data_IF_558843815424
#
_entry.id   IF_558843815424
#
_cell.length_a   1.000
_cell.length_b   1.000
_cell.length_c   1.000
_cell.angle_alpha   90.00
_cell.angle_beta   90.00
_cell.angle_gamma   90.00
#
_symmetry.space_group_name_H-M   'P 1'
#
loop_
_entity.id
_entity.type
_entity.pdbx_description
1 polymer ?
#
# COMPACT_ATOMS: atom_id res chain seq x y z
N UNK A 1 9.65 4.94 -17.76
CA UNK A 1 9.81 3.75 -17.91
C UNK A 1 8.82 2.65 -17.49
N UNK A 2 8.45 1.86 -18.33
CA UNK A 2 7.57 0.93 -17.93
C UNK A 2 8.45 -0.61 -17.66
N UNK A 3 8.12 -1.14 -16.47
CA UNK A 3 8.57 -2.31 -15.98
C UNK A 3 7.15 -3.49 -16.50
N UNK A 4 7.78 -4.70 -17.22
CA UNK A 4 7.10 -5.56 -16.69
C UNK A 4 7.13 -6.95 -16.37
N UNK A 5 5.77 -6.98 -15.19
CA UNK A 5 6.16 -7.92 -14.68
C UNK A 5 5.37 -9.25 -14.92
N UNK A 6 5.53 -10.83 -14.79
CA UNK A 6 4.64 -11.56 -15.39
C UNK A 6 4.89 -12.58 -13.96
N UNK A 7 3.30 -12.77 -13.60
CA UNK A 7 2.61 -13.36 -12.21
C UNK A 7 1.77 -14.39 -12.73
N UNK A 8 2.23 -15.53 -12.22
CA UNK A 8 1.07 -16.67 -12.33
C UNK A 8 0.09 -16.52 -11.58
N UNK A 9 -1.52 -16.40 -11.43
CA UNK A 9 -2.24 -16.11 -10.77
C UNK A 9 -3.17 -17.40 -10.14
N UNK A 10 -3.76 -17.46 -9.39
CA UNK A 10 -4.90 -18.90 -9.02
C UNK A 10 -6.17 -18.25 -9.92
N UNK A 11 -6.87 -19.49 -10.36
CA UNK A 11 -7.51 -18.78 -11.53
C UNK A 11 -8.78 -18.21 -10.80
N UNK A 12 -9.20 -18.65 -9.54
CA UNK A 12 -10.29 -17.50 -8.73
C UNK A 12 -10.11 -16.60 -8.75
N UNK A 13 -9.22 -15.95 -8.38
CA UNK A 13 -8.19 -14.64 -8.53
C UNK A 13 -8.68 -13.45 -9.62
N UNK A 14 -7.96 -14.86 -10.86
CA UNK A 14 -8.05 -14.10 -12.48
C UNK A 14 -9.39 -14.41 -13.21
N UNK A 15 -10.79 -15.15 -12.48
CA UNK A 15 -11.93 -14.71 -12.63
C UNK A 15 -12.67 -13.47 -12.03
N UNK A 16 -12.52 -13.20 -10.71
CA UNK A 16 -12.76 -12.11 -9.97
C UNK A 16 -12.29 -10.72 -10.94
N UNK A 17 -11.30 -10.86 -10.13
CA UNK A 17 -10.60 -9.86 -11.19
C UNK A 17 -11.61 -9.29 -13.07
N UNK A 18 -11.53 -10.02 -13.86
CA UNK A 18 -12.36 -10.33 -14.79
C UNK A 18 -13.66 -9.78 -14.96
N UNK A 19 -14.44 -10.39 -13.79
CA UNK A 19 -15.51 -9.82 -13.34
C UNK A 19 -15.43 -8.35 -13.09
N UNK A 20 -14.56 -8.05 -11.92
CA UNK A 20 -14.81 -6.31 -11.70
C UNK A 20 -14.31 -5.48 -12.72
N UNK A 21 -13.67 -6.23 -13.41
CA UNK A 21 -13.43 -5.23 -15.01
C UNK A 21 -14.68 -5.29 -16.03
N UNK A 22 -15.26 -6.13 -16.09
CA UNK A 22 -16.55 -5.94 -16.71
C UNK A 22 -17.63 -5.48 -15.76
N UNK A 23 -17.93 -5.01 -14.89
CA UNK A 23 -18.57 -4.30 -14.00
C UNK A 23 -18.20 -2.87 -13.95
N UNK A 24 -16.93 -3.06 -13.67
CA UNK A 24 -16.26 -0.99 -13.62
C UNK A 24 -16.09 -0.69 -15.13
N UNK A 25 -15.91 -1.45 -16.02
CA UNK A 25 -15.44 -1.20 -17.67
C UNK A 25 -14.15 -0.77 -17.37
N UNK A 26 -13.47 -1.09 -16.81
CA UNK A 26 -11.85 -0.52 -16.33
C UNK A 26 -10.75 -1.86 -16.54
N UNK A 27 -9.76 -1.56 -17.61
CA UNK A 27 -8.83 -3.09 -18.34
C UNK A 27 -8.28 -3.35 -16.95
N UNK A 28 -8.09 -4.62 -16.94
CA UNK A 28 -7.58 -5.87 -16.34
C UNK A 28 -6.55 -5.00 -15.52
N UNK A 29 -5.62 -4.29 -16.49
CA UNK A 29 -3.85 -3.98 -16.43
C UNK A 29 -4.02 -2.57 -15.73
N UNK A 30 -4.95 -1.99 -15.87
CA UNK A 30 -5.28 -1.02 -14.84
C UNK A 30 -5.57 -0.90 -13.65
N UNK A 31 -6.76 -1.60 -13.51
CA UNK A 31 -7.28 -2.34 -12.12
C UNK A 31 -5.77 -2.98 -11.33
N UNK A 32 -5.24 -3.59 -12.03
CA UNK A 32 -4.31 -4.34 -11.12
C UNK A 32 -3.22 -3.34 -10.68
N UNK A 33 -2.47 -2.22 -11.16
CA UNK A 33 -1.72 -1.57 -11.24
C UNK A 33 -2.65 -0.25 -10.31
N UNK A 34 -3.55 0.23 -10.64
CA UNK A 34 -4.42 0.55 -9.27
C UNK A 34 -4.39 0.40 -8.13
N UNK A 35 -5.15 -1.14 -7.90
CA UNK A 35 -4.79 -1.38 -6.73
C UNK A 35 -3.41 -1.92 -5.97
N UNK A 36 -2.73 -2.20 -6.70
CA UNK A 36 -1.27 -2.15 -6.50
C UNK A 36 -0.70 -1.03 -5.46
N UNK A 37 -0.77 0.14 -6.35
CA UNK A 37 -0.48 1.71 -6.06
C UNK A 37 -1.20 2.05 -4.76
N UNK A 38 -1.94 1.65 -4.83
CA UNK A 38 -2.99 1.84 -3.80
C UNK A 38 -2.26 1.33 -1.92
N UNK A 39 -1.90 -0.33 -2.10
CA UNK A 39 -1.88 -1.06 -1.56
C UNK A 39 -0.05 -0.15 -1.01
N UNK A 40 0.77 -0.01 -1.67
CA UNK A 40 1.61 0.42 -1.44
C UNK A 40 1.88 1.62 -0.85
N UNK A 41 0.97 2.52 -1.86
CA UNK A 41 0.77 3.94 -0.70
C UNK A 41 0.76 4.18 0.28
N UNK A 42 -0.51 2.77 1.05
CA UNK A 42 -0.54 2.51 2.32
C UNK A 42 0.51 2.14 3.28
N UNK A 43 1.87 1.57 2.68
CA UNK A 43 2.18 1.27 2.90
C UNK A 43 3.45 2.03 3.63
N UNK A 44 3.46 3.16 2.71
CA UNK A 44 4.41 4.05 3.34
C UNK A 44 4.39 4.95 4.25
N UNK A 45 4.72 4.43 5.53
CA UNK A 45 4.63 4.77 6.82
C UNK A 45 3.74 5.99 7.20
N UNK A 46 2.64 5.98 7.48
CA UNK A 46 1.80 6.62 8.14
C UNK A 46 2.53 7.99 8.46
N UNK A 47 2.93 9.27 7.75
CA UNK A 47 3.59 10.46 8.16
C UNK A 47 3.19 10.78 9.57
N UNK A 48 1.86 10.80 10.24
CA UNK A 48 1.51 11.05 11.34
C UNK A 48 1.61 9.94 12.62
N UNK A 49 2.32 8.67 12.56
CA UNK A 49 3.57 8.11 13.11
C UNK A 49 5.09 8.67 13.55
N UNK A 50 5.12 9.69 12.23
CA UNK A 50 6.37 10.03 12.80
C UNK A 50 6.79 11.45 14.01
N UNK A 51 5.25 11.67 14.65
CA UNK A 51 5.20 12.79 15.47
C UNK A 51 4.11 12.12 16.33
N UNK A 52 4.32 11.08 16.27
CA UNK A 52 3.84 9.39 17.54
C UNK A 52 4.66 9.63 18.89
N UNK A 53 4.91 10.06 19.63
CA UNK A 53 5.77 10.81 20.60
C UNK A 53 6.55 11.67 20.63
N UNK A 54 6.28 12.98 19.55
CA UNK A 54 7.25 13.91 19.57
C UNK A 54 6.58 15.09 20.55
N UNK A 55 7.43 15.36 21.40
CA UNK A 55 6.85 16.72 22.64
C UNK A 55 7.73 17.84 22.08
N UNK A 56 7.01 18.97 21.58
CA UNK A 56 7.26 20.43 21.53
C UNK A 56 8.71 20.97 22.00
N UNK A 57 9.20 20.90 21.18
CA UNK A 57 11.29 21.24 21.88
C UNK A 57 12.22 19.89 21.95
N UNK A 58 11.27 18.90 22.13
CA UNK A 58 12.42 17.70 22.16
C UNK A 58 12.60 17.11 20.99
N UNK A 59 14.05 15.96 21.23
CA UNK A 59 14.26 14.95 20.26
C UNK A 59 13.09 14.34 19.73
N UNK A 60 13.48 13.88 18.27
CA UNK A 60 12.39 13.16 17.41
C UNK A 60 13.12 11.53 18.22
N UNK A 61 11.60 10.54 18.07
CA UNK A 61 11.66 9.42 18.97
C UNK A 61 11.50 9.02 20.19
N UNK A 62 11.07 9.58 20.50
CA UNK A 62 11.46 9.33 22.37
C UNK A 62 10.07 8.58 22.82
N UNK A 63 9.43 8.00 22.06
CA UNK A 63 8.69 7.30 22.57
C UNK A 63 8.73 5.43 22.56
N UNK A 64 9.09 4.96 24.04
CA UNK A 64 9.56 4.02 24.40
C UNK A 64 7.97 2.91 24.37
N UNK A 65 6.87 3.28 23.35
CA UNK A 65 5.95 2.24 23.23
C UNK A 65 6.44 1.06 22.42
N UNK A 66 6.26 -0.11 22.32
CA UNK A 66 6.23 -0.69 21.80
C UNK A 66 5.21 -0.85 19.87
N UNK A 67 5.86 -0.86 19.28
CA UNK A 67 5.32 -0.22 18.02
C UNK A 67 5.52 1.44 17.32
N UNK A 68 5.80 2.25 18.58
CA UNK A 68 6.38 3.31 17.85
C UNK A 68 7.80 3.73 18.25
N UNK A 69 8.66 2.89 18.95
CA UNK A 69 9.75 2.98 18.91
C UNK A 69 10.46 2.69 17.65
N UNK A 70 11.30 3.45 17.19
CA UNK A 70 12.27 3.40 15.97
C UNK A 70 13.69 3.17 16.88
N UNK A 71 13.88 2.07 16.65
CA UNK A 71 15.57 1.40 16.60
C UNK A 71 16.08 2.05 15.30
#
# INVERSE_FOLDING_TARGET
>A
MSNTLTIRLPEEILERLKETSRQTGIPLGRLIRESLEATLSQNVTNPLLEFAGVIKGGPRNVSSRKGFSRD
#
